data_IF_539143412860
#
_entry.id   IF_539143412860
#
_cell.length_a   1.000
_cell.length_b   1.000
_cell.length_c   1.000
_cell.angle_alpha   90.00
_cell.angle_beta   90.00
_cell.angle_gamma   90.00
#
_symmetry.space_group_name_H-M   'P 1'
#
loop_
_entity.id
_entity.type
_entity.pdbx_description
1 polymer ?
2 non-polymer ?
3 non-polymer ?
4 water ?
#
# COMPACT_ATOMS: atom_id res chain seq x y z
N UNK A 1 -12.01 12.78 1.79
CA UNK A 1 -12.99 13.73 1.24
C UNK A 1 -13.25 13.43 -0.26
N UNK A 2 -14.15 14.20 -0.91
CA UNK A 2 -14.64 13.83 -2.24
C UNK A 2 -13.59 14.02 -3.32
N UNK A 3 -12.90 15.16 -3.33
CA UNK A 3 -11.96 15.44 -4.43
C UNK A 3 -10.93 14.32 -4.57
N UNK A 4 -10.51 13.74 -3.44
CA UNK A 4 -9.60 12.60 -3.51
C UNK A 4 -10.27 11.39 -4.15
N UNK A 5 -11.60 11.26 -4.00
CA UNK A 5 -12.31 10.14 -4.59
C UNK A 5 -12.33 10.24 -6.10
N UNK A 6 -12.51 11.44 -6.64
CA UNK A 6 -12.52 11.60 -8.08
C UNK A 6 -11.15 11.34 -8.68
N UNK A 7 -10.11 11.87 -8.02
CA UNK A 7 -8.75 11.66 -8.49
C UNK A 7 -8.40 10.18 -8.43
N UNK A 8 -8.79 9.50 -7.36
CA UNK A 8 -8.56 8.06 -7.26
C UNK A 8 -9.23 7.30 -8.39
N UNK A 9 -10.47 7.68 -8.74
CA UNK A 9 -11.17 6.97 -9.81
C UNK A 9 -10.57 7.30 -11.17
N UNK A 10 -10.24 8.56 -11.43
CA UNK A 10 -9.65 8.91 -12.72
C UNK A 10 -8.30 8.24 -12.93
N UNK A 11 -7.48 8.15 -11.86
CA UNK A 11 -6.18 7.52 -12.02
C UNK A 11 -6.31 6.02 -12.18
N UNK A 12 -7.27 5.41 -11.49
CA UNK A 12 -7.52 3.98 -11.76
C UNK A 12 -7.93 3.74 -13.20
N UNK A 13 -8.77 4.62 -13.77
CA UNK A 13 -9.18 4.43 -15.16
C UNK A 13 -7.98 4.56 -16.08
N UNK A 14 -7.17 5.61 -15.87
CA UNK A 14 -6.00 5.83 -16.73
C UNK A 14 -5.07 4.64 -16.70
N UNK A 15 -4.96 3.97 -15.57
CA UNK A 15 -4.13 2.78 -15.48
C UNK A 15 -4.85 1.52 -15.96
N UNK A 16 -6.09 1.64 -16.45
CA UNK A 16 -6.75 0.45 -16.96
C UNK A 16 -7.38 -0.45 -15.92
N UNK A 17 -7.46 -0.03 -14.65
CA UNK A 17 -8.15 -0.82 -13.63
C UNK A 17 -9.65 -0.51 -13.70
N UNK A 18 -10.41 -1.34 -14.41
CA UNK A 18 -11.85 -1.18 -14.59
C UNK A 18 -12.68 -1.90 -13.55
N UNK A 19 -12.06 -2.60 -12.58
CA UNK A 19 -12.79 -3.25 -11.51
C UNK A 19 -11.99 -3.07 -10.24
N UNK A 20 -12.53 -2.33 -9.29
CA UNK A 20 -11.85 -2.06 -8.03
C UNK A 20 -12.43 -2.94 -6.94
N UNK A 21 -11.57 -3.52 -6.12
CA UNK A 21 -12.03 -4.41 -5.06
C UNK A 21 -12.01 -3.68 -3.72
N UNK A 22 -12.22 -4.45 -2.65
CA UNK A 22 -12.51 -3.86 -1.35
C UNK A 22 -11.39 -2.96 -0.85
N UNK A 23 -10.12 -3.34 -1.05
CA UNK A 23 -9.06 -2.47 -0.52
C UNK A 23 -8.94 -1.16 -1.29
N UNK A 24 -9.17 -1.22 -2.60
CA UNK A 24 -9.10 -0.02 -3.42
C UNK A 24 -10.26 0.93 -3.19
N UNK A 25 -11.46 0.45 -2.83
CA UNK A 25 -12.61 1.36 -2.75
C UNK A 25 -12.80 1.94 -1.36
N UNK A 26 -12.09 1.44 -0.37
CA UNK A 26 -12.24 1.87 1.03
C UNK A 26 -12.18 3.37 1.24
N UNK A 27 -11.20 4.12 0.72
CA UNK A 27 -11.22 5.57 0.92
C UNK A 27 -12.36 6.27 0.18
N UNK A 28 -12.82 5.70 -0.94
CA UNK A 28 -13.94 6.31 -1.66
C UNK A 28 -15.21 6.17 -0.85
N UNK A 29 -15.46 4.98 -0.30
CA UNK A 29 -16.66 4.80 0.50
C UNK A 29 -16.63 5.72 1.72
N UNK A 30 -15.49 5.79 2.41
CA UNK A 30 -15.42 6.57 3.63
C UNK A 30 -15.68 8.06 3.35
N UNK A 31 -15.24 8.58 2.21
CA UNK A 31 -15.51 9.96 1.85
C UNK A 31 -16.99 10.25 1.64
N UNK A 32 -17.85 9.22 1.62
CA UNK A 32 -19.30 9.41 1.59
C UNK A 32 -19.95 8.90 2.87
N UNK A 33 -19.15 8.54 3.88
CA UNK A 33 -19.65 8.16 5.18
C UNK A 33 -19.89 6.69 5.40
N UNK A 34 -19.44 5.83 4.51
CA UNK A 34 -19.75 4.40 4.56
C UNK A 34 -18.57 3.63 5.15
N UNK A 35 -18.85 2.61 5.95
CA UNK A 35 -17.82 1.84 6.66
C UNK A 35 -17.49 0.57 5.88
N UNK A 36 -16.19 0.34 5.68
CA UNK A 36 -15.67 -0.87 5.07
C UNK A 36 -14.76 -1.57 6.07
N UNK A 37 -14.83 -2.89 6.10
CA UNK A 37 -13.93 -3.67 6.93
C UNK A 37 -12.49 -3.44 6.48
N UNK A 38 -11.60 -2.97 7.36
CA UNK A 38 -10.23 -2.63 6.92
C UNK A 38 -9.55 -3.81 6.24
N UNK A 39 -8.93 -3.55 5.09
CA UNK A 39 -8.57 -4.61 4.17
C UNK A 39 -7.21 -4.32 3.56
N UNK A 40 -6.24 -5.18 3.87
CA UNK A 40 -4.87 -5.00 3.42
C UNK A 40 -4.46 -6.04 2.41
N UNK A 41 -3.23 -5.83 1.96
CA UNK A 41 -2.68 -6.28 0.69
C UNK A 41 -1.38 -7.00 0.99
N UNK A 42 -1.21 -8.20 0.45
CA UNK A 42 -0.04 -9.00 0.77
C UNK A 42 0.48 -9.62 -0.52
N UNK A 43 1.71 -9.26 -0.90
CA UNK A 43 2.34 -9.87 -2.06
C UNK A 43 3.02 -11.18 -1.73
N UNK A 44 3.33 -11.40 -0.44
CA UNK A 44 4.09 -12.55 0.04
C UNK A 44 3.36 -13.18 1.21
N UNK A 45 3.45 -14.52 1.30
CA UNK A 45 2.99 -15.18 2.51
C UNK A 45 3.68 -14.62 3.72
N UNK A 46 4.93 -14.16 3.58
CA UNK A 46 5.58 -13.45 4.68
C UNK A 46 4.85 -12.16 5.00
N UNK A 47 4.29 -11.50 3.98
CA UNK A 47 3.58 -10.26 4.24
C UNK A 47 2.19 -10.53 4.84
N UNK A 48 1.49 -11.54 4.32
CA UNK A 48 0.20 -11.93 4.90
C UNK A 48 0.33 -12.21 6.39
N UNK A 49 1.38 -12.94 6.80
CA UNK A 49 1.62 -13.18 8.22
C UNK A 49 1.81 -11.87 8.95
N UNK A 50 2.65 -10.99 8.40
CA UNK A 50 2.93 -9.72 9.06
C UNK A 50 1.66 -8.91 9.26
N UNK A 51 0.81 -8.84 8.23
CA UNK A 51 -0.46 -8.14 8.38
C UNK A 51 -1.33 -8.80 9.44
N UNK A 52 -1.40 -10.14 9.43
CA UNK A 52 -2.25 -10.84 10.40
C UNK A 52 -1.81 -10.57 11.82
N UNK A 53 -0.51 -10.48 12.05
CA UNK A 53 -0.02 -10.21 13.41
C UNK A 53 -0.51 -8.86 13.91
N UNK A 54 -0.54 -7.84 13.04
CA UNK A 54 -1.02 -6.53 13.47
C UNK A 54 -2.53 -6.56 13.72
N UNK A 55 -3.31 -7.02 12.73
CA UNK A 55 -4.77 -7.03 12.85
C UNK A 55 -5.21 -7.70 14.13
N UNK A 56 -4.61 -8.84 14.45
CA UNK A 56 -5.10 -9.70 15.50
C UNK A 56 -5.99 -10.77 14.90
N UNK A 57 -5.92 -11.97 15.43
CA UNK A 57 -6.61 -13.12 14.89
C UNK A 57 -8.03 -13.18 15.44
N UNK A 58 -8.94 -13.86 14.76
CA UNK A 58 -8.79 -14.61 13.51
C UNK A 58 -8.83 -13.67 12.31
N UNK A 59 -8.32 -14.15 11.18
CA UNK A 59 -8.11 -13.37 9.96
C UNK A 59 -8.69 -14.16 8.78
N UNK A 60 -9.06 -13.44 7.72
CA UNK A 60 -9.45 -14.06 6.46
C UNK A 60 -8.46 -13.65 5.37
N UNK A 61 -8.33 -14.51 4.36
CA UNK A 61 -7.46 -14.29 3.21
C UNK A 61 -8.27 -14.50 1.95
N UNK A 62 -8.16 -13.56 1.00
CA UNK A 62 -8.90 -13.69 -0.25
C UNK A 62 -7.99 -13.25 -1.39
N UNK A 63 -8.08 -13.95 -2.52
CA UNK A 63 -7.15 -13.69 -3.61
C UNK A 63 -7.53 -12.41 -4.35
N UNK A 64 -6.59 -11.47 -4.37
CA UNK A 64 -6.74 -10.19 -5.06
C UNK A 64 -6.33 -10.34 -6.51
N UNK A 65 -7.27 -10.83 -7.31
CA UNK A 65 -7.03 -10.83 -8.74
C UNK A 65 -8.34 -10.57 -9.45
N UNK A 66 -8.29 -9.91 -10.60
CA UNK A 66 -9.48 -9.80 -11.45
C UNK A 66 -9.85 -11.13 -12.09
N UNK A 67 -10.27 -12.12 -11.29
CA UNK A 67 -10.59 -13.45 -11.86
C UNK A 67 -11.83 -14.13 -11.25
N UNK A 68 -11.84 -14.41 -9.95
CA UNK A 68 -12.91 -15.16 -9.28
C UNK A 68 -14.23 -14.41 -9.45
N UNK A 69 -15.41 -15.08 -9.39
CA UNK A 69 -16.68 -14.36 -9.58
C UNK A 69 -16.90 -13.18 -8.64
N UNK A 74 -13.46 -21.28 -6.98
CA UNK A 74 -12.45 -22.27 -6.62
C UNK A 74 -11.40 -21.66 -5.70
N UNK A 75 -11.26 -22.24 -4.51
CA UNK A 75 -10.28 -21.80 -3.49
C UNK A 75 -10.55 -20.31 -3.20
N UNK A 76 -9.50 -19.50 -3.05
CA UNK A 76 -9.66 -18.06 -3.00
C UNK A 76 -9.87 -17.50 -1.60
N UNK A 77 -10.96 -17.92 -0.96
CA UNK A 77 -11.31 -17.46 0.37
C UNK A 77 -10.86 -18.49 1.39
N UNK A 78 -10.08 -18.06 2.38
CA UNK A 78 -9.72 -18.89 3.52
C UNK A 78 -10.14 -18.13 4.76
N UNK A 79 -11.15 -18.63 5.48
CA UNK A 79 -11.64 -17.99 6.68
C UNK A 79 -11.10 -18.66 7.95
N UNK A 80 -11.29 -17.97 9.08
CA UNK A 80 -10.97 -18.45 10.42
C UNK A 80 -9.51 -18.88 10.58
N UNK A 81 -8.58 -18.15 9.95
CA UNK A 81 -7.17 -18.39 10.18
C UNK A 81 -6.81 -17.83 11.54
N UNK A 82 -6.38 -18.69 12.46
CA UNK A 82 -6.23 -18.27 13.86
C UNK A 82 -4.78 -18.12 14.30
N UNK A 83 -3.82 -18.61 13.53
CA UNK A 83 -2.40 -18.57 13.94
C UNK A 83 -1.55 -18.09 12.76
N UNK A 84 -0.36 -17.59 13.10
CA UNK A 84 0.60 -17.22 12.07
C UNK A 84 0.90 -18.39 11.15
N UNK A 85 1.05 -19.59 11.72
CA UNK A 85 1.33 -20.76 10.88
C UNK A 85 0.17 -21.05 9.94
N UNK A 86 -1.08 -20.87 10.41
CA UNK A 86 -2.23 -21.09 9.53
C UNK A 86 -2.28 -20.05 8.41
N UNK A 87 -1.93 -18.80 8.71
CA UNK A 87 -1.90 -17.79 7.65
C UNK A 87 -0.88 -18.17 6.59
N UNK A 88 0.33 -18.56 7.01
CA UNK A 88 1.39 -18.91 6.07
C UNK A 88 0.99 -20.11 5.22
N UNK A 89 0.51 -21.18 5.86
CA UNK A 89 0.03 -22.34 5.11
C UNK A 89 -1.09 -21.98 4.14
N UNK A 90 -2.02 -21.12 4.57
CA UNK A 90 -3.10 -20.71 3.67
C UNK A 90 -2.58 -19.80 2.56
N UNK A 91 -1.70 -18.87 2.90
CA UNK A 91 -1.15 -17.97 1.87
C UNK A 91 -0.37 -18.75 0.82
N UNK A 92 0.51 -19.67 1.26
CA UNK A 92 1.21 -20.52 0.31
C UNK A 92 0.24 -21.32 -0.54
N UNK A 93 -0.85 -21.79 0.06
CA UNK A 93 -1.81 -22.62 -0.68
C UNK A 93 -2.51 -21.82 -1.78
N UNK A 94 -2.81 -20.54 -1.52
CA UNK A 94 -3.45 -19.72 -2.55
C UNK A 94 -2.42 -19.14 -3.52
N UNK A 95 -1.29 -18.65 -3.00
CA UNK A 95 -0.23 -18.11 -3.86
C UNK A 95 0.28 -19.17 -4.82
N UNK A 96 0.51 -20.40 -4.33
CA UNK A 96 0.97 -21.48 -5.19
C UNK A 96 -0.16 -22.08 -6.02
N UNK A 97 -1.40 -22.02 -5.51
CA UNK A 97 -2.54 -22.45 -6.31
C UNK A 97 -2.62 -21.68 -7.63
N UNK A 98 -2.31 -20.38 -7.57
CA UNK A 98 -2.10 -19.48 -8.72
C UNK A 98 -2.91 -19.88 -9.96
N UNK A 101 -4.85 -22.50 -13.32
CA UNK A 101 -3.84 -22.23 -12.30
C UNK A 101 -2.55 -21.70 -12.94
N UNK A 102 -2.70 -21.03 -14.08
CA UNK A 102 -1.57 -20.50 -14.84
C UNK A 102 -1.10 -19.16 -14.24
N UNK A 103 0.21 -18.85 -14.35
CA UNK A 103 0.73 -17.62 -13.75
C UNK A 103 0.38 -16.37 -14.53
N UNK A 104 -0.72 -16.44 -15.29
CA UNK A 104 -1.09 -15.31 -16.19
C UNK A 104 -1.91 -14.25 -15.44
N UNK A 105 -2.57 -14.62 -14.34
CA UNK A 105 -3.29 -13.59 -13.55
C UNK A 105 -2.30 -12.61 -12.91
N UNK A 106 -2.63 -11.31 -12.93
CA UNK A 106 -1.79 -10.31 -12.23
C UNK A 106 -2.23 -10.30 -10.77
N UNK A 107 -1.69 -11.20 -9.95
CA UNK A 107 -2.18 -11.36 -8.55
C UNK A 107 -1.96 -10.08 -7.75
N UNK A 108 -0.83 -9.42 -7.90
CA UNK A 108 -0.53 -8.27 -7.02
C UNK A 108 -0.30 -8.91 -5.64
N UNK A 109 -1.24 -9.75 -5.19
CA UNK A 109 -1.11 -10.46 -3.92
C UNK A 109 -2.42 -10.99 -3.39
N UNK A 110 -2.62 -10.88 -2.08
CA UNK A 110 -3.83 -11.47 -1.45
C UNK A 110 -4.47 -10.46 -0.51
N UNK A 111 -5.79 -10.49 -0.39
CA UNK A 111 -6.48 -9.65 0.57
C UNK A 111 -6.45 -10.31 1.94
N UNK A 112 -6.10 -9.54 2.94
CA UNK A 112 -6.11 -9.94 4.34
C UNK A 112 -7.07 -9.02 5.06
N UNK A 113 -7.96 -9.58 5.88
CA UNK A 113 -8.84 -8.76 6.69
C UNK A 113 -9.22 -9.53 7.94
N UNK A 114 -9.57 -8.80 8.99
CA UNK A 114 -10.09 -9.41 10.19
C UNK A 114 -11.42 -10.10 9.93
N UNK A 115 -11.75 -11.07 10.78
CA UNK A 115 -13.03 -11.75 10.70
C UNK A 115 -14.09 -10.94 11.43
N UNK A 116 -15.22 -10.74 10.78
CA UNK A 116 -16.29 -9.95 11.38
C UNK A 116 -17.19 -10.84 12.23
N UNK A 117 -17.75 -10.25 13.29
CA UNK A 117 -18.75 -10.94 14.12
C UNK A 117 -20.08 -10.93 13.39
N UNK A 118 -20.43 -12.05 12.76
CA UNK A 118 -21.65 -12.20 11.99
C UNK A 118 -22.76 -12.90 12.75
N UNK A 119 -22.55 -13.26 14.01
CA UNK A 119 -23.44 -14.22 14.67
C UNK A 119 -24.88 -13.72 14.68
N UNK A 120 -25.13 -12.54 15.24
CA UNK A 120 -26.49 -12.07 15.35
C UNK A 120 -26.84 -10.95 14.38
N UNK A 121 -26.16 -10.92 13.24
CA UNK A 121 -26.26 -9.84 12.29
C UNK A 121 -26.94 -10.30 11.00
N UNK A 122 -27.63 -9.39 10.34
CA UNK A 122 -28.20 -9.68 9.04
C UNK A 122 -27.21 -9.25 7.96
N UNK A 123 -27.03 -10.12 6.98
CA UNK A 123 -26.24 -9.83 5.79
C UNK A 123 -27.18 -9.37 4.70
N UNK A 124 -27.02 -8.13 4.27
CA UNK A 124 -27.72 -7.60 3.12
C UNK A 124 -26.82 -7.58 1.89
N UNK A 125 -27.40 -7.22 0.76
CA UNK A 125 -26.69 -6.97 -0.47
C UNK A 125 -27.19 -5.68 -1.09
N UNK A 126 -26.27 -4.82 -1.54
CA UNK A 126 -26.62 -3.60 -2.25
C UNK A 126 -25.93 -3.60 -3.61
N UNK A 127 -26.73 -3.53 -4.67
CA UNK A 127 -26.22 -3.45 -6.02
C UNK A 127 -26.69 -2.14 -6.63
N UNK A 128 -25.83 -1.49 -7.42
CA UNK A 128 -26.20 -0.34 -8.22
C UNK A 128 -25.91 -0.71 -9.66
N UNK A 129 -26.94 -0.73 -10.48
CA UNK A 129 -26.80 -0.98 -11.92
C UNK A 129 -27.53 0.10 -12.68
N UNK A 130 -27.15 0.25 -13.94
CA UNK A 130 -27.67 1.31 -14.77
C UNK A 130 -28.77 0.75 -15.68
N UNK A 131 -29.89 1.44 -15.67
CA UNK A 131 -31.05 1.16 -16.50
C UNK A 131 -31.05 2.10 -17.69
N UNK A 132 -31.21 1.58 -18.91
CA UNK A 132 -31.13 2.43 -20.11
C UNK A 132 -32.09 3.60 -20.13
N UNK A 133 -33.18 3.57 -19.38
CA UNK A 133 -34.13 4.68 -19.34
C UNK A 133 -34.00 5.45 -18.05
N UNK A 134 -33.93 4.73 -16.93
CA UNK A 134 -34.13 5.31 -15.62
C UNK A 134 -32.83 5.66 -14.91
N UNK A 135 -31.70 5.28 -15.47
CA UNK A 135 -30.44 5.67 -14.89
C UNK A 135 -29.99 4.71 -13.83
N UNK A 136 -29.24 5.20 -12.84
CA UNK A 136 -28.76 4.31 -11.78
C UNK A 136 -29.93 3.87 -10.91
N UNK A 137 -30.00 2.56 -10.63
CA UNK A 137 -30.97 1.93 -9.74
C UNK A 137 -30.21 1.31 -8.57
N UNK A 138 -30.58 1.69 -7.36
CA UNK A 138 -30.03 1.06 -6.15
C UNK A 138 -30.95 -0.06 -5.74
N UNK A 139 -30.41 -1.27 -5.64
CA UNK A 139 -31.19 -2.43 -5.28
C UNK A 139 -30.66 -3.06 -4.00
N UNK A 140 -31.54 -3.18 -3.02
CA UNK A 140 -31.24 -3.68 -1.70
C UNK A 140 -32.04 -4.95 -1.48
N UNK A 141 -31.36 -6.01 -1.07
CA UNK A 141 -31.98 -7.29 -0.81
C UNK A 141 -31.15 -8.06 0.19
N UNK A 142 -31.57 -9.29 0.46
CA UNK A 142 -30.92 -10.07 1.48
C UNK A 142 -29.61 -10.67 0.96
N UNK A 143 -28.65 -10.81 1.86
CA UNK A 143 -27.37 -11.41 1.52
C UNK A 143 -27.44 -12.89 1.20
N UNK A 144 -27.25 -13.22 -0.07
CA UNK A 144 -27.25 -14.60 -0.52
C UNK A 144 -26.89 -14.65 -1.99
N UNK A 145 -26.51 -15.85 -2.44
CA UNK A 145 -26.01 -16.00 -3.80
C UNK A 145 -27.12 -15.73 -4.82
N UNK A 146 -28.30 -16.29 -4.60
CA UNK A 146 -29.42 -16.06 -5.50
C UNK A 146 -29.85 -14.61 -5.43
N UNK A 147 -29.82 -13.93 -6.58
CA UNK A 147 -30.17 -12.52 -6.67
C UNK A 147 -31.09 -12.33 -7.87
N UNK A 148 -32.40 -12.30 -7.60
CA UNK A 148 -33.38 -11.90 -8.58
C UNK A 148 -33.81 -10.47 -8.28
N UNK A 149 -33.20 -9.47 -8.94
CA UNK A 149 -33.49 -8.08 -8.57
C UNK A 149 -34.94 -7.68 -8.81
N UNK A 150 -35.48 -8.03 -9.98
CA UNK A 150 -36.86 -7.69 -10.27
C UNK A 150 -37.81 -8.39 -9.31
N UNK A 151 -37.50 -9.64 -8.96
CA UNK A 151 -38.43 -10.42 -8.14
C UNK A 151 -38.39 -9.97 -6.68
N UNK A 152 -37.19 -9.86 -6.09
CA UNK A 152 -37.04 -9.73 -4.64
C UNK A 152 -36.04 -8.62 -4.30
N UNK A 153 -36.38 -7.36 -4.59
CA UNK A 153 -35.47 -6.27 -4.25
C UNK A 153 -36.21 -4.96 -4.05
N UNK A 154 -35.81 -4.21 -3.01
CA UNK A 154 -36.14 -2.80 -2.87
C UNK A 154 -35.31 -1.99 -3.86
N UNK A 155 -35.94 -1.02 -4.52
CA UNK A 155 -35.34 -0.30 -5.64
C UNK A 155 -35.46 1.20 -5.39
N UNK A 156 -34.33 1.90 -5.38
CA UNK A 156 -34.32 3.35 -5.23
C UNK A 156 -33.63 4.01 -6.43
N UNK A 157 -34.12 5.20 -6.81
CA UNK A 157 -33.50 6.00 -7.87
C UNK A 157 -32.80 7.21 -7.27
N UNK A 158 -31.49 7.39 -7.43
CA UNK A 158 -30.85 8.63 -6.98
C UNK A 158 -31.45 9.81 -7.71
N UNK A 159 -31.57 10.97 -7.04
CA UNK A 159 -31.18 11.27 -5.66
C UNK A 159 -32.24 10.92 -4.64
N UNK A 160 -31.77 10.30 -3.56
CA UNK A 160 -32.59 9.77 -2.49
C UNK A 160 -32.44 10.66 -1.27
N UNK A 161 -33.55 11.07 -0.69
CA UNK A 161 -33.55 11.76 0.60
C UNK A 161 -33.92 10.76 1.69
N UNK A 162 -33.61 11.13 2.95
CA UNK A 162 -33.82 10.22 4.08
C UNK A 162 -35.28 9.82 4.20
N UNK A 163 -36.20 10.75 3.94
CA UNK A 163 -37.62 10.45 4.08
C UNK A 163 -38.05 9.35 3.12
N UNK A 164 -37.67 9.45 1.84
CA UNK A 164 -38.05 8.43 0.88
C UNK A 164 -37.27 7.14 1.10
N UNK A 165 -36.00 7.23 1.54
CA UNK A 165 -35.25 6.03 1.83
C UNK A 165 -35.92 5.22 2.94
N UNK A 166 -36.30 5.89 4.04
CA UNK A 166 -37.04 5.21 5.11
C UNK A 166 -38.35 4.61 4.61
N UNK A 167 -39.11 5.37 3.81
CA UNK A 167 -40.35 4.82 3.26
C UNK A 167 -40.11 3.55 2.45
N UNK A 168 -39.07 3.53 1.62
CA UNK A 168 -38.78 2.36 0.77
C UNK A 168 -38.32 1.17 1.60
N UNK A 169 -37.54 1.43 2.65
CA UNK A 169 -37.09 0.34 3.52
C UNK A 169 -38.27 -0.26 4.29
N UNK A 170 -39.13 0.61 4.84
CA UNK A 170 -40.32 0.13 5.57
C UNK A 170 -41.19 -0.71 4.64
N UNK A 171 -41.48 -0.20 3.43
CA UNK A 171 -42.29 -0.99 2.51
C UNK A 171 -41.61 -2.29 2.14
N UNK A 172 -40.26 -2.30 2.04
CA UNK A 172 -39.57 -3.54 1.75
C UNK A 172 -39.69 -4.56 2.86
N UNK A 173 -39.70 -4.10 4.11
CA UNK A 173 -39.96 -4.99 5.24
C UNK A 173 -41.38 -5.55 5.18
N UNK A 174 -42.36 -4.66 4.95
CA UNK A 174 -43.76 -5.09 4.87
C UNK A 174 -43.99 -6.11 3.77
N UNK A 175 -43.38 -5.90 2.59
CA UNK A 175 -43.43 -6.86 1.49
C UNK A 175 -42.61 -8.12 1.75
N UNK A 176 -41.94 -8.24 2.90
CA UNK A 176 -41.09 -9.37 3.25
C UNK A 176 -39.89 -9.53 2.30
N UNK A 177 -39.49 -8.48 1.60
CA UNK A 177 -38.28 -8.56 0.79
C UNK A 177 -37.04 -8.51 1.67
N UNK A 178 -37.10 -7.70 2.71
CA UNK A 178 -36.00 -7.64 3.72
C UNK A 178 -36.64 -7.95 5.08
N UNK A 179 -35.88 -8.58 5.97
CA UNK A 179 -36.43 -9.01 7.28
C UNK A 179 -36.48 -7.83 8.25
N UNK A 180 -37.55 -7.74 9.05
CA UNK A 180 -37.69 -6.65 10.04
C UNK A 180 -36.57 -6.76 11.07
N UNK A 181 -36.14 -7.99 11.35
CA UNK A 181 -35.11 -8.21 12.40
C UNK A 181 -34.56 -9.63 12.27
N UNK A 182 -33.64 -10.01 13.16
CA UNK A 182 -33.14 -11.40 13.19
C UNK A 182 -32.23 -11.56 14.42
N UNK A 183 -31.97 -12.80 14.84
CA UNK A 183 -31.12 -13.08 16.03
C UNK A 183 -30.61 -11.79 16.67
N UNK A 186 -32.97 -6.80 15.47
CA UNK A 186 -33.74 -5.59 15.15
C UNK A 186 -33.07 -4.69 14.14
N UNK A 187 -33.54 -4.76 12.88
CA UNK A 187 -32.99 -3.94 11.80
C UNK A 187 -33.23 -2.46 12.05
N UNK A 188 -32.14 -1.71 12.19
CA UNK A 188 -32.20 -0.26 12.39
C UNK A 188 -32.56 0.38 11.05
N UNK A 189 -33.84 0.73 10.89
CA UNK A 189 -34.31 1.34 9.65
C UNK A 189 -33.60 2.66 9.40
N UNK A 190 -33.40 3.46 10.44
CA UNK A 190 -32.76 4.77 10.25
C UNK A 190 -31.35 4.63 9.71
N UNK A 191 -30.66 3.55 10.06
CA UNK A 191 -29.30 3.33 9.61
C UNK A 191 -29.21 2.70 8.24
N UNK A 192 -30.14 1.79 7.94
CA UNK A 192 -30.24 1.27 6.57
C UNK A 192 -30.59 2.39 5.60
N UNK A 193 -31.50 3.27 6.02
CA UNK A 193 -31.91 4.37 5.16
C UNK A 193 -30.76 5.32 4.93
N UNK A 194 -30.06 5.69 6.00
CA UNK A 194 -28.89 6.55 5.86
C UNK A 194 -27.85 5.93 4.92
N UNK A 195 -27.63 4.62 5.03
CA UNK A 195 -26.70 3.97 4.11
C UNK A 195 -27.15 4.14 2.66
N UNK A 196 -28.46 3.99 2.39
CA UNK A 196 -28.94 4.13 1.01
C UNK A 196 -28.74 5.55 0.51
N UNK A 197 -28.93 6.55 1.36
CA UNK A 197 -28.68 7.94 0.98
C UNK A 197 -27.19 8.16 0.69
N UNK A 198 -26.33 7.50 1.45
CA UNK A 198 -24.90 7.64 1.18
C UNK A 198 -24.54 7.03 -0.16
N UNK A 199 -25.03 5.81 -0.42
CA UNK A 199 -24.85 5.18 -1.74
C UNK A 199 -25.34 6.13 -2.83
N UNK A 200 -26.50 6.74 -2.60
CA UNK A 200 -27.04 7.67 -3.58
C UNK A 200 -26.10 8.86 -3.78
N UNK A 201 -25.58 9.44 -2.68
CA UNK A 201 -24.62 10.55 -2.79
C UNK A 201 -23.40 10.13 -3.61
N UNK A 202 -22.84 8.96 -3.31
CA UNK A 202 -21.67 8.48 -4.06
C UNK A 202 -21.97 8.34 -5.55
N UNK A 203 -23.09 7.69 -5.89
CA UNK A 203 -23.47 7.49 -7.28
C UNK A 203 -23.73 8.82 -7.98
N UNK A 204 -24.39 9.76 -7.28
CA UNK A 204 -24.67 11.04 -7.90
C UNK A 204 -23.36 11.77 -8.21
N UNK A 205 -22.43 11.75 -7.28
CA UNK A 205 -21.18 12.47 -7.45
C UNK A 205 -20.19 11.79 -8.38
N UNK A 206 -20.28 10.46 -8.57
CA UNK A 206 -19.28 9.71 -9.32
C UNK A 206 -19.93 8.96 -10.46
N UNK A 207 -20.29 9.66 -11.53
CA UNK A 207 -20.91 8.98 -12.69
C UNK A 207 -19.95 8.06 -13.44
N UNK A 208 -18.64 8.08 -13.12
CA UNK A 208 -17.70 7.05 -13.59
C UNK A 208 -18.10 5.64 -13.19
N UNK A 209 -18.82 5.49 -12.08
CA UNK A 209 -19.13 4.17 -11.56
C UNK A 209 -20.21 3.53 -12.42
N UNK A 210 -19.86 2.44 -13.08
CA UNK A 210 -20.78 1.65 -13.88
C UNK A 210 -21.57 0.64 -13.05
N UNK A 211 -20.95 0.08 -12.01
CA UNK A 211 -21.65 -0.88 -11.16
C UNK A 211 -21.03 -0.84 -9.79
N UNK A 212 -21.85 -1.05 -8.78
CA UNK A 212 -21.41 -1.09 -7.39
C UNK A 212 -22.08 -2.28 -6.73
N UNK A 213 -21.31 -3.08 -6.00
CA UNK A 213 -21.82 -4.31 -5.39
C UNK A 213 -21.24 -4.39 -3.99
N UNK A 214 -22.09 -4.22 -2.98
CA UNK A 214 -21.71 -4.46 -1.60
C UNK A 214 -22.26 -5.82 -1.23
N UNK A 215 -21.37 -6.81 -1.09
CA UNK A 215 -21.78 -8.22 -0.96
C UNK A 215 -20.84 -8.95 -0.01
N UNK A 216 -21.20 -9.05 1.25
CA UNK A 216 -22.41 -8.51 1.87
C UNK A 216 -22.22 -7.19 2.58
N UNK A 217 -23.33 -6.49 2.81
CA UNK A 217 -23.41 -5.40 3.77
C UNK A 217 -23.89 -6.00 5.09
N UNK A 218 -23.07 -5.88 6.13
CA UNK A 218 -23.38 -6.49 7.41
C UNK A 218 -24.18 -5.50 8.25
N UNK A 219 -25.31 -5.95 8.78
CA UNK A 219 -26.20 -5.11 9.60
C UNK A 219 -26.17 -5.62 11.04
N UNK A 220 -25.61 -4.80 11.94
CA UNK A 220 -25.56 -5.11 13.38
C UNK A 220 -26.12 -3.90 14.13
N UNK A 221 -27.43 -3.88 14.29
CA UNK A 221 -28.12 -2.72 14.79
C UNK A 221 -27.61 -1.44 14.15
N UNK A 222 -26.97 -0.59 14.97
CA UNK A 222 -26.55 0.73 14.53
C UNK A 222 -25.47 0.69 13.45
N UNK A 223 -24.59 -0.31 13.48
CA UNK A 223 -23.41 -0.33 12.61
C UNK A 223 -23.71 -1.17 11.36
N UNK A 224 -23.54 -0.55 10.18
CA UNK A 224 -23.63 -1.24 8.90
C UNK A 224 -22.24 -1.20 8.29
N UNK A 225 -21.69 -2.36 7.96
CA UNK A 225 -20.32 -2.44 7.47
C UNK A 225 -20.29 -3.23 6.17
N UNK A 226 -19.62 -2.67 5.16
CA UNK A 226 -19.41 -3.37 3.89
C UNK A 226 -18.23 -4.34 4.03
N UNK A 227 -18.47 -5.65 3.86
CA UNK A 227 -17.40 -6.63 4.03
C UNK A 227 -16.62 -6.88 2.76
N UNK A 228 -17.29 -6.98 1.62
CA UNK A 228 -16.65 -7.02 0.31
C UNK A 228 -17.38 -6.02 -0.58
N UNK A 229 -16.63 -5.34 -1.44
CA UNK A 229 -17.16 -4.30 -2.32
C UNK A 229 -16.47 -4.42 -3.65
N UNK A 230 -17.24 -4.46 -4.71
CA UNK A 230 -16.73 -4.37 -6.06
C UNK A 230 -17.28 -3.13 -6.75
N UNK A 231 -16.40 -2.43 -7.44
CA UNK A 231 -16.74 -1.18 -8.11
C UNK A 231 -16.24 -1.28 -9.55
N UNK A 232 -17.15 -1.39 -10.52
CA UNK A 232 -16.76 -1.38 -11.92
C UNK A 232 -16.81 0.06 -12.42
N UNK A 233 -15.78 0.45 -13.18
CA UNK A 233 -15.64 1.81 -13.65
C UNK A 233 -15.21 1.79 -15.11
N UNK A 234 -15.46 2.91 -15.79
CA UNK A 234 -15.15 3.03 -17.22
C UNK A 234 -14.76 4.46 -17.61
N UNK B 1 18.18 3.62 20.98
CA UNK B 1 19.14 3.54 19.89
C UNK B 1 19.25 4.93 19.20
N UNK B 2 18.37 5.84 19.61
CA UNK B 2 18.35 7.20 19.05
C UNK B 2 19.70 7.91 19.22
N UNK B 3 20.40 7.66 20.33
CA UNK B 3 21.65 8.36 20.59
C UNK B 3 22.87 7.61 20.05
N UNK B 4 22.82 6.28 19.98
CA UNK B 4 23.88 5.54 19.31
C UNK B 4 24.07 6.05 17.89
N UNK B 5 23.02 6.63 17.32
CA UNK B 5 23.09 7.21 15.98
C UNK B 5 24.19 8.26 15.89
N UNK B 6 24.26 9.15 16.87
CA UNK B 6 25.27 10.20 16.79
C UNK B 6 26.67 9.62 16.90
N UNK B 7 26.83 8.59 17.73
CA UNK B 7 28.13 7.91 17.82
C UNK B 7 28.56 7.40 16.46
N UNK B 8 27.65 6.69 15.78
CA UNK B 8 27.93 6.23 14.42
C UNK B 8 28.30 7.41 13.52
N UNK B 9 27.51 8.50 13.60
CA UNK B 9 27.76 9.64 12.71
C UNK B 9 29.09 10.31 13.02
N UNK B 10 29.36 10.54 14.30
CA UNK B 10 30.64 11.15 14.68
C UNK B 10 31.80 10.30 14.20
N UNK B 11 31.74 8.99 14.45
CA UNK B 11 32.85 8.12 14.05
C UNK B 11 33.09 8.15 12.55
N UNK B 12 32.03 8.33 11.75
CA UNK B 12 32.20 8.37 10.30
C UNK B 12 32.89 9.64 9.86
N UNK B 13 32.62 10.77 10.53
CA UNK B 13 33.33 12.00 10.20
C UNK B 13 34.79 11.85 10.59
N UNK B 14 35.06 11.29 11.77
CA UNK B 14 36.44 11.11 12.23
C UNK B 14 37.24 10.27 11.24
N UNK B 15 36.64 9.23 10.68
CA UNK B 15 37.34 8.33 9.77
C UNK B 15 37.44 8.87 8.35
N UNK B 16 36.85 10.02 8.04
CA UNK B 16 36.99 10.62 6.73
C UNK B 16 35.96 10.22 5.69
N UNK B 17 35.04 9.32 6.01
CA UNK B 17 33.95 9.04 5.09
C UNK B 17 33.07 10.27 4.93
N UNK B 18 32.67 10.53 3.70
CA UNK B 18 31.81 11.67 3.38
C UNK B 18 30.40 11.22 3.01
N UNK B 19 30.12 9.92 3.05
CA UNK B 19 28.84 9.36 2.69
C UNK B 19 28.70 8.05 3.44
N UNK B 20 27.53 7.81 4.00
CA UNK B 20 27.18 6.51 4.56
C UNK B 20 26.21 5.84 3.60
N UNK B 21 26.32 4.53 3.46
CA UNK B 21 25.50 3.81 2.51
C UNK B 21 24.39 3.08 3.22
N UNK B 22 23.62 2.33 2.41
CA UNK B 22 22.42 1.68 2.90
C UNK B 22 22.69 0.81 4.13
N UNK B 23 23.80 0.04 4.10
CA UNK B 23 24.08 -0.85 5.21
C UNK B 23 24.45 -0.07 6.47
N UNK B 24 25.32 0.93 6.34
CA UNK B 24 25.71 1.77 7.47
C UNK B 24 24.54 2.57 8.05
N UNK B 25 23.62 3.08 7.21
CA UNK B 25 22.54 3.93 7.73
C UNK B 25 21.37 3.14 8.29
N UNK B 26 21.25 1.85 7.97
CA UNK B 26 20.11 1.05 8.42
C UNK B 26 19.84 1.16 9.91
N UNK B 27 20.83 0.99 10.80
CA UNK B 27 20.54 1.14 12.24
C UNK B 27 19.99 2.51 12.58
N UNK B 28 20.41 3.55 11.87
CA UNK B 28 19.92 4.89 12.18
C UNK B 28 18.46 5.01 11.76
N UNK B 29 18.15 4.66 10.52
CA UNK B 29 16.75 4.69 10.07
C UNK B 29 15.86 3.86 10.99
N UNK B 30 16.33 2.65 11.32
CA UNK B 30 15.57 1.79 12.22
C UNK B 30 15.28 2.49 13.55
N UNK B 31 16.27 3.21 14.09
CA UNK B 31 16.06 3.88 15.38
C UNK B 31 14.89 4.85 15.29
N UNK B 32 14.75 5.53 14.17
CA UNK B 32 13.71 6.54 14.05
C UNK B 32 12.39 5.96 13.56
N UNK B 33 12.30 4.65 13.34
CA UNK B 33 11.05 4.01 12.99
C UNK B 33 10.87 3.67 11.52
N UNK B 34 11.88 3.85 10.69
CA UNK B 34 11.75 3.60 9.26
C UNK B 34 12.15 2.17 8.94
N UNK B 35 11.38 1.50 8.09
CA UNK B 35 11.72 0.17 7.63
C UNK B 35 12.70 0.23 6.46
N UNK B 36 13.72 -0.63 6.50
CA UNK B 36 14.70 -0.79 5.43
C UNK B 36 14.72 -2.25 5.01
N UNK B 37 15.13 -2.49 3.76
CA UNK B 37 15.32 -3.85 3.27
C UNK B 37 16.72 -4.32 3.66
N UNK B 38 16.84 -5.37 4.46
CA UNK B 38 18.14 -5.74 5.03
C UNK B 38 19.21 -5.97 3.96
N UNK B 39 20.44 -5.64 4.30
CA UNK B 39 21.59 -5.93 3.48
C UNK B 39 22.65 -6.69 4.28
N UNK B 40 23.54 -7.35 3.57
CA UNK B 40 24.68 -8.00 4.19
C UNK B 40 25.90 -7.71 3.33
N UNK B 41 27.02 -7.54 3.99
CA UNK B 41 28.24 -7.15 3.30
C UNK B 41 29.03 -8.42 2.96
N UNK B 42 29.50 -8.49 1.73
CA UNK B 42 30.34 -9.59 1.25
C UNK B 42 31.62 -8.98 0.73
N UNK B 43 32.76 -9.43 1.26
CA UNK B 43 34.06 -9.04 0.76
C UNK B 43 34.52 -9.88 -0.41
N UNK B 44 33.96 -11.09 -0.54
CA UNK B 44 34.43 -12.10 -1.48
C UNK B 44 33.25 -12.71 -2.22
N UNK B 45 33.48 -13.10 -3.47
CA UNK B 45 32.44 -13.85 -4.18
C UNK B 45 32.00 -15.07 -3.37
N UNK B 46 32.92 -15.65 -2.60
CA UNK B 46 32.57 -16.81 -1.79
C UNK B 46 31.56 -16.43 -0.70
N UNK B 47 31.81 -15.32 -0.01
CA UNK B 47 30.88 -14.86 1.01
C UNK B 47 29.55 -14.42 0.37
N UNK B 48 29.60 -13.78 -0.80
CA UNK B 48 28.38 -13.35 -1.47
C UNK B 48 27.48 -14.55 -1.78
N UNK B 49 28.09 -15.66 -2.25
CA UNK B 49 27.33 -16.89 -2.46
C UNK B 49 26.73 -17.39 -1.16
N UNK B 50 27.55 -17.43 -0.10
CA UNK B 50 27.08 -17.95 1.19
C UNK B 50 25.91 -17.12 1.71
N UNK B 51 25.99 -15.78 1.61
CA UNK B 51 24.87 -14.93 2.04
C UNK B 51 23.63 -15.19 1.17
N UNK B 52 23.81 -15.32 -0.15
CA UNK B 52 22.67 -15.59 -1.02
C UNK B 52 21.99 -16.90 -0.64
N UNK B 53 22.78 -17.90 -0.23
CA UNK B 53 22.19 -19.18 0.19
C UNK B 53 21.36 -19.04 1.46
N UNK B 54 21.74 -18.13 2.37
CA UNK B 54 20.99 -18.05 3.63
C UNK B 54 19.71 -17.23 3.46
N UNK B 55 19.74 -16.15 2.68
CA UNK B 55 18.57 -15.30 2.57
C UNK B 55 17.61 -15.71 1.45
N UNK B 56 18.04 -16.59 0.54
CA UNK B 56 17.18 -17.05 -0.53
C UNK B 56 17.28 -16.25 -1.82
N UNK B 57 17.18 -16.92 -2.95
CA UNK B 57 17.19 -16.25 -4.24
C UNK B 57 15.78 -15.81 -4.58
N UNK B 58 15.62 -14.80 -5.43
CA UNK B 58 16.65 -14.06 -6.17
C UNK B 58 17.31 -12.99 -5.33
N UNK B 59 18.47 -12.50 -5.77
CA UNK B 59 19.30 -11.63 -4.95
C UNK B 59 19.88 -10.53 -5.82
N UNK B 60 20.25 -9.40 -5.19
CA UNK B 60 20.96 -8.33 -5.86
C UNK B 60 22.32 -8.09 -5.22
N UNK B 61 23.27 -7.72 -6.05
CA UNK B 61 24.63 -7.36 -5.63
C UNK B 61 24.89 -5.92 -6.01
N UNK B 62 25.49 -5.17 -5.08
CA UNK B 62 25.77 -3.75 -5.31
C UNK B 62 27.17 -3.44 -4.83
N UNK B 63 27.97 -2.82 -5.69
CA UNK B 63 29.29 -2.36 -5.30
C UNK B 63 29.19 -1.30 -4.22
N UNK B 64 30.05 -1.40 -3.19
CA UNK B 64 30.19 -0.38 -2.16
C UNK B 64 31.48 0.40 -2.43
N UNK B 65 31.33 1.64 -2.90
CA UNK B 65 32.47 2.50 -3.10
C UNK B 65 32.03 3.92 -2.80
N UNK B 66 32.83 4.70 -2.07
CA UNK B 66 32.51 6.12 -1.90
C UNK B 66 32.80 6.96 -3.14
N UNK B 67 33.82 6.59 -3.92
CA UNK B 67 34.27 7.34 -5.08
C UNK B 67 33.42 7.10 -6.34
N UNK B 68 32.24 6.50 -6.22
CA UNK B 68 31.33 6.29 -7.35
C UNK B 68 29.93 6.76 -6.95
N UNK B 69 29.48 7.93 -7.42
CA UNK B 69 28.18 8.44 -6.97
C UNK B 69 27.02 7.67 -7.57
N UNK B 70 27.00 7.62 -8.90
CA UNK B 70 26.04 6.81 -9.63
C UNK B 70 26.69 5.46 -9.90
N UNK B 71 26.14 4.41 -9.30
CA UNK B 71 26.69 3.09 -9.53
C UNK B 71 26.35 2.57 -10.93
N UNK B 72 25.52 3.30 -11.69
CA UNK B 72 25.23 2.96 -13.07
C UNK B 72 26.38 3.29 -14.02
N UNK B 73 27.30 4.20 -13.63
CA UNK B 73 28.48 4.47 -14.46
C UNK B 73 29.18 3.17 -14.83
N UNK B 74 29.24 2.23 -13.90
CA UNK B 74 29.75 0.90 -14.16
C UNK B 74 28.58 -0.06 -13.99
N UNK B 75 28.80 -1.35 -14.14
CA UNK B 75 27.78 -2.33 -13.81
C UNK B 75 27.72 -2.52 -12.30
N UNK B 76 27.54 -1.43 -11.55
CA UNK B 76 27.70 -1.50 -10.12
C UNK B 76 26.60 -2.30 -9.43
N UNK B 77 25.37 -2.20 -9.93
CA UNK B 77 24.23 -2.95 -9.40
C UNK B 77 23.86 -4.03 -10.38
N UNK B 78 23.79 -5.27 -9.89
CA UNK B 78 23.42 -6.42 -10.71
C UNK B 78 22.25 -7.13 -10.06
N UNK B 79 21.17 -7.26 -10.81
CA UNK B 79 19.89 -7.70 -10.30
C UNK B 79 19.54 -9.07 -10.86
N UNK B 80 18.52 -9.68 -10.25
CA UNK B 80 17.89 -10.90 -10.74
C UNK B 80 18.87 -12.09 -10.74
N UNK B 81 19.81 -12.09 -9.81
CA UNK B 81 20.74 -13.21 -9.63
C UNK B 81 19.98 -14.36 -8.98
N UNK B 82 19.76 -15.44 -9.74
CA UNK B 82 18.88 -16.50 -9.26
C UNK B 82 19.60 -17.77 -8.81
N UNK B 83 20.89 -17.91 -9.04
CA UNK B 83 21.58 -19.16 -8.69
C UNK B 83 22.91 -18.84 -8.04
N UNK B 84 23.48 -19.85 -7.37
CA UNK B 84 24.80 -19.68 -6.77
C UNK B 84 25.83 -19.30 -7.82
N UNK B 85 25.76 -19.95 -8.99
CA UNK B 85 26.71 -19.66 -10.06
C UNK B 85 26.55 -18.25 -10.58
N UNK B 86 25.31 -17.78 -10.71
CA UNK B 86 25.12 -16.41 -11.19
C UNK B 86 25.65 -15.40 -10.17
N UNK B 87 25.49 -15.68 -8.87
CA UNK B 87 26.00 -14.75 -7.87
C UNK B 87 27.52 -14.68 -7.92
N UNK B 88 28.19 -15.83 -8.07
CA UNK B 88 29.65 -15.86 -8.14
C UNK B 88 30.17 -15.14 -9.38
N UNK B 89 29.56 -15.38 -10.54
CA UNK B 89 30.03 -14.71 -11.74
C UNK B 89 29.76 -13.21 -11.67
N UNK B 90 28.62 -12.81 -11.09
CA UNK B 90 28.32 -11.38 -11.00
C UNK B 90 29.28 -10.68 -10.03
N UNK B 91 29.56 -11.30 -8.88
CA UNK B 91 30.47 -10.70 -7.92
C UNK B 91 31.85 -10.52 -8.53
N UNK B 92 32.39 -11.58 -9.16
CA UNK B 92 33.70 -11.49 -9.80
C UNK B 92 33.75 -10.45 -10.91
N UNK B 93 32.62 -10.18 -11.56
CA UNK B 93 32.64 -9.22 -12.69
C UNK B 93 32.53 -7.79 -12.17
N UNK B 94 31.84 -7.59 -11.05
CA UNK B 94 31.72 -6.23 -10.43
C UNK B 94 33.07 -5.89 -9.78
N UNK B 95 33.73 -6.90 -9.21
CA UNK B 95 35.02 -6.67 -8.51
C UNK B 95 36.11 -6.41 -9.54
N UNK B 96 35.80 -6.63 -10.81
CA UNK B 96 36.82 -6.46 -11.86
C UNK B 96 36.44 -5.27 -12.72
N UNK B 97 35.18 -5.22 -13.16
CA UNK B 97 34.77 -4.15 -14.10
C UNK B 97 35.18 -2.78 -13.54
N UNK B 100 37.49 -1.89 -11.80
CA UNK B 100 38.05 -2.00 -10.42
C UNK B 100 39.47 -2.55 -10.59
N UNK B 101 40.10 -2.21 -11.70
CA UNK B 101 41.52 -2.60 -11.90
C UNK B 101 42.35 -1.53 -11.19
N UNK B 102 42.13 -1.37 -9.87
CA UNK B 102 42.83 -0.33 -9.08
C UNK B 102 42.59 1.06 -9.66
N UNK B 103 41.32 1.55 -9.73
CA UNK B 103 41.08 2.90 -10.17
C UNK B 103 41.31 3.70 -8.89
N UNK B 104 41.94 3.06 -7.90
CA UNK B 104 42.25 3.70 -6.58
C UNK B 104 40.93 3.98 -5.87
N UNK B 105 39.81 3.81 -6.59
CA UNK B 105 38.50 3.93 -5.93
C UNK B 105 38.44 2.84 -4.86
N UNK B 106 38.13 3.20 -3.63
CA UNK B 106 38.17 2.19 -2.54
C UNK B 106 36.95 1.27 -2.71
N UNK B 107 37.15 -0.03 -2.48
CA UNK B 107 36.02 -1.00 -2.55
C UNK B 107 35.81 -1.52 -1.13
N UNK B 108 34.58 -1.37 -0.62
CA UNK B 108 34.27 -1.87 0.74
C UNK B 108 33.47 -3.15 0.58
N UNK B 109 33.75 -3.89 -0.49
CA UNK B 109 33.03 -5.11 -0.75
C UNK B 109 31.79 -4.93 -1.60
N UNK B 110 30.81 -5.80 -1.35
CA UNK B 110 29.56 -5.85 -2.09
C UNK B 110 28.41 -5.87 -1.08
N UNK B 111 27.32 -5.17 -1.41
CA UNK B 111 26.11 -5.39 -0.65
C UNK B 111 25.31 -6.49 -1.32
N UNK B 112 24.78 -7.38 -0.51
CA UNK B 112 23.88 -8.44 -0.94
C UNK B 112 22.51 -8.15 -0.34
N UNK B 113 21.48 -8.13 -1.18
CA UNK B 113 20.15 -8.04 -0.61
C UNK B 113 19.21 -8.78 -1.53
N UNK B 114 18.11 -9.22 -0.94
CA UNK B 114 17.14 -9.95 -1.71
C UNK B 114 16.45 -9.00 -2.67
N UNK B 115 15.93 -9.57 -3.75
CA UNK B 115 15.13 -8.77 -4.68
C UNK B 115 13.85 -8.33 -3.98
N UNK B 116 13.49 -7.07 -4.13
CA UNK B 116 12.16 -6.67 -3.64
C UNK B 116 11.11 -6.85 -4.74
N UNK B 117 9.88 -7.16 -4.34
CA UNK B 117 8.74 -7.20 -5.27
C UNK B 117 8.35 -5.76 -5.63
N UNK B 118 8.79 -5.29 -6.80
CA UNK B 118 8.40 -3.98 -7.32
C UNK B 118 7.11 -3.98 -8.14
N UNK B 119 6.55 -5.14 -8.48
CA UNK B 119 5.40 -5.19 -9.38
C UNK B 119 4.25 -4.32 -8.89
N UNK B 120 3.96 -3.24 -9.60
CA UNK B 120 2.81 -2.40 -9.29
C UNK B 120 2.96 -1.47 -8.11
N UNK B 121 4.09 -1.49 -7.41
CA UNK B 121 4.21 -0.70 -6.19
C UNK B 121 4.65 0.72 -6.54
N UNK B 122 4.09 1.67 -5.81
CA UNK B 122 4.50 3.06 -5.95
C UNK B 122 5.93 3.23 -5.45
N UNK B 123 6.75 3.92 -6.22
CA UNK B 123 8.13 4.18 -5.82
C UNK B 123 8.28 5.68 -5.60
N UNK B 124 8.62 6.07 -4.37
CA UNK B 124 8.79 7.47 -4.05
C UNK B 124 10.28 7.77 -3.81
N UNK B 125 10.59 9.05 -3.78
CA UNK B 125 11.93 9.52 -3.49
C UNK B 125 11.85 10.62 -2.44
N UNK B 126 12.64 10.49 -1.38
CA UNK B 126 12.70 11.48 -0.30
C UNK B 126 14.14 12.00 -0.23
N UNK B 127 14.31 13.31 -0.46
CA UNK B 127 15.63 13.95 -0.37
C UNK B 127 15.55 15.05 0.70
N UNK B 128 16.56 15.13 1.56
CA UNK B 128 16.70 16.25 2.49
C UNK B 128 17.92 17.06 2.09
N UNK B 129 17.70 18.33 1.77
CA UNK B 129 18.80 19.22 1.45
C UNK B 129 18.69 20.47 2.32
N UNK B 130 19.78 21.24 2.39
CA UNK B 130 19.86 22.41 3.27
C UNK B 130 19.74 23.67 2.43
N UNK B 131 18.74 24.51 2.77
CA UNK B 131 18.56 25.80 2.08
C UNK B 131 19.27 26.90 2.88
N UNK B 132 20.03 27.77 2.23
CA UNK B 132 20.80 28.80 2.96
C UNK B 132 19.96 29.77 3.79
N UNK B 133 18.67 29.96 3.50
CA UNK B 133 17.81 30.79 4.36
C UNK B 133 16.90 29.94 5.20
N UNK B 134 16.28 28.92 4.60
CA UNK B 134 15.17 28.24 5.23
C UNK B 134 15.55 26.98 5.99
N UNK B 135 16.80 26.53 5.89
CA UNK B 135 17.21 25.35 6.64
C UNK B 135 16.98 24.06 5.87
N UNK B 136 16.84 22.94 6.59
CA UNK B 136 16.60 21.65 5.92
C UNK B 136 15.25 21.66 5.22
N UNK B 137 15.24 21.23 3.97
CA UNK B 137 14.01 21.05 3.21
C UNK B 137 13.83 19.55 2.98
N UNK B 138 12.72 18.98 3.42
CA UNK B 138 12.39 17.61 3.07
C UNK B 138 11.60 17.63 1.79
N UNK B 139 12.08 16.91 0.77
CA UNK B 139 11.47 16.91 -0.56
C UNK B 139 11.02 15.50 -0.93
N UNK B 140 9.72 15.36 -1.15
CA UNK B 140 9.10 14.09 -1.52
C UNK B 140 8.56 14.19 -2.95
N UNK B 141 8.96 13.24 -3.79
CA UNK B 141 8.44 13.18 -5.14
C UNK B 141 8.28 11.75 -5.59
N UNK B 142 7.65 11.57 -6.74
CA UNK B 142 7.42 10.23 -7.27
C UNK B 142 8.64 9.81 -8.06
N UNK B 143 9.23 8.67 -7.67
CA UNK B 143 10.36 8.12 -8.39
C UNK B 143 9.99 7.62 -9.78
N UNK B 144 11.00 7.03 -10.44
CA UNK B 144 10.91 6.56 -11.84
C UNK B 144 10.67 7.71 -12.82
N UNK B 145 11.27 8.86 -12.52
CA UNK B 145 11.14 10.05 -13.35
C UNK B 145 12.36 10.93 -13.14
N UNK B 146 12.53 11.92 -14.00
CA UNK B 146 13.65 12.85 -13.85
C UNK B 146 13.49 13.65 -12.56
N UNK B 147 14.62 14.10 -12.01
CA UNK B 147 14.67 14.73 -10.70
C UNK B 147 14.60 16.25 -10.88
N UNK B 148 13.42 16.81 -10.61
CA UNK B 148 13.19 18.25 -10.69
C UNK B 148 12.57 18.74 -9.40
N UNK B 149 13.36 18.77 -8.32
CA UNK B 149 12.77 19.05 -6.98
C UNK B 149 12.04 20.37 -6.90
N UNK B 150 12.47 21.40 -7.64
CA UNK B 150 11.83 22.71 -7.54
C UNK B 150 10.34 22.61 -7.88
N UNK B 151 10.04 22.18 -9.09
CA UNK B 151 8.66 22.21 -9.58
C UNK B 151 7.90 20.91 -9.32
N UNK B 152 8.59 19.80 -9.10
CA UNK B 152 7.95 18.49 -9.08
C UNK B 152 7.86 17.86 -7.69
N UNK B 153 8.33 18.52 -6.64
CA UNK B 153 8.40 17.89 -5.33
C UNK B 153 7.44 18.55 -4.35
N UNK B 154 7.00 17.76 -3.38
CA UNK B 154 6.36 18.26 -2.16
C UNK B 154 7.46 18.67 -1.20
N UNK B 155 7.31 19.82 -0.55
CA UNK B 155 8.40 20.43 0.21
C UNK B 155 7.94 20.68 1.63
N UNK B 156 8.63 20.09 2.60
CA UNK B 156 8.30 20.23 4.00
C UNK B 156 9.48 20.80 4.80
N UNK B 157 9.19 21.72 5.74
CA UNK B 157 10.22 22.26 6.62
C UNK B 157 10.10 21.63 8.01
N UNK B 158 11.12 20.94 8.51
CA UNK B 158 11.07 20.45 9.87
C UNK B 158 10.93 21.64 10.83
N UNK B 159 10.37 21.42 12.04
CA UNK B 159 9.76 20.19 12.56
C UNK B 159 8.35 19.95 11.97
N UNK B 160 8.08 18.71 11.59
CA UNK B 160 6.82 18.31 10.98
C UNK B 160 6.00 17.54 12.00
N UNK B 161 4.71 17.84 12.09
CA UNK B 161 3.78 17.02 12.85
C UNK B 161 2.88 16.27 11.86
N UNK B 162 2.19 15.25 12.36
CA UNK B 162 1.37 14.38 11.51
C UNK B 162 0.34 15.18 10.71
N UNK B 163 -0.29 16.18 11.33
CA UNK B 163 -1.37 16.90 10.70
C UNK B 163 -0.86 17.70 9.52
N UNK B 164 0.31 18.31 9.68
CA UNK B 164 0.91 19.07 8.59
C UNK B 164 1.44 18.13 7.51
N UNK B 165 2.04 17.01 7.92
CA UNK B 165 2.55 16.04 6.96
C UNK B 165 1.42 15.53 6.07
N UNK B 166 0.29 15.11 6.65
CA UNK B 166 -0.85 14.68 5.85
C UNK B 166 -1.35 15.81 4.96
N UNK B 167 -1.37 17.04 5.49
CA UNK B 167 -1.84 18.14 4.65
C UNK B 167 -0.96 18.29 3.42
N UNK B 168 0.36 18.18 3.59
CA UNK B 168 1.25 18.39 2.45
C UNK B 168 1.17 17.22 1.46
N UNK B 169 0.97 16.01 1.95
CA UNK B 169 0.80 14.85 1.07
C UNK B 169 -0.50 14.97 0.26
N UNK B 170 -1.61 15.39 0.89
CA UNK B 170 -2.86 15.60 0.15
C UNK B 170 -2.70 16.68 -0.91
N UNK B 171 -2.08 17.83 -0.56
CA UNK B 171 -1.86 18.85 -1.60
C UNK B 171 -0.95 18.34 -2.71
N UNK B 172 0.07 17.52 -2.40
CA UNK B 172 0.87 16.91 -3.47
C UNK B 172 0.06 15.98 -4.37
N UNK B 173 -0.89 15.24 -3.79
CA UNK B 173 -1.76 14.41 -4.59
C UNK B 173 -2.66 15.28 -5.48
N UNK B 174 -3.27 16.31 -4.89
CA UNK B 174 -4.14 17.20 -5.67
C UNK B 174 -3.39 17.91 -6.79
N UNK B 175 -2.12 18.20 -6.58
CA UNK B 175 -1.31 18.86 -7.59
C UNK B 175 -0.72 17.90 -8.60
N UNK B 176 -1.02 16.62 -8.48
CA UNK B 176 -0.52 15.56 -9.35
C UNK B 176 0.98 15.42 -9.27
N UNK B 177 1.60 15.95 -8.21
CA UNK B 177 3.02 15.70 -8.02
C UNK B 177 3.27 14.28 -7.52
N UNK B 178 2.30 13.69 -6.83
CA UNK B 178 2.38 12.31 -6.34
C UNK B 178 1.09 11.59 -6.71
N UNK B 179 1.22 10.37 -7.24
CA UNK B 179 0.02 9.61 -7.61
C UNK B 179 -0.80 9.28 -6.38
N UNK B 180 -2.11 9.26 -6.54
CA UNK B 180 -3.03 8.86 -5.49
C UNK B 180 -3.10 7.35 -5.33
N UNK B 181 -2.59 6.59 -6.30
CA UNK B 181 -2.65 5.14 -6.21
C UNK B 181 -1.67 4.55 -7.19
N UNK B 182 -1.41 3.27 -7.00
CA UNK B 182 -0.64 2.46 -7.92
C UNK B 182 -1.47 1.24 -8.27
N UNK B 183 -0.91 0.36 -9.11
CA UNK B 183 -1.60 -0.88 -9.44
C UNK B 183 -1.79 -1.73 -8.19
N UNK B 184 -0.88 -1.60 -7.24
CA UNK B 184 -0.93 -2.40 -6.02
C UNK B 184 -1.98 -1.89 -5.03
N UNK B 185 -2.06 -0.58 -4.78
CA UNK B 185 -2.93 -0.09 -3.73
C UNK B 185 -3.04 1.44 -3.82
N UNK B 186 -4.13 2.02 -3.32
CA UNK B 186 -4.18 3.48 -3.17
C UNK B 186 -3.09 3.92 -2.20
N UNK B 187 -2.59 5.16 -2.41
CA UNK B 187 -1.50 5.65 -1.57
C UNK B 187 -1.93 5.68 -0.09
N UNK B 188 -1.15 5.03 0.76
CA UNK B 188 -1.41 5.03 2.20
C UNK B 188 -0.93 6.36 2.75
N UNK B 189 -1.83 7.35 2.77
CA UNK B 189 -1.47 8.71 3.13
C UNK B 189 -0.99 8.79 4.58
N UNK B 190 -1.65 8.06 5.49
CA UNK B 190 -1.24 8.16 6.91
C UNK B 190 0.12 7.54 7.13
N UNK B 191 0.44 6.47 6.39
CA UNK B 191 1.76 5.88 6.50
C UNK B 191 2.85 6.76 5.92
N UNK B 192 2.61 7.34 4.74
CA UNK B 192 3.58 8.27 4.17
C UNK B 192 3.77 9.48 5.09
N UNK B 193 2.68 9.99 5.66
CA UNK B 193 2.78 11.11 6.59
C UNK B 193 3.65 10.76 7.78
N UNK B 194 3.46 9.57 8.32
CA UNK B 194 4.28 9.11 9.43
C UNK B 194 5.74 8.98 9.02
N UNK B 195 6.01 8.56 7.78
CA UNK B 195 7.39 8.48 7.33
C UNK B 195 8.04 9.86 7.29
N UNK B 196 7.32 10.87 6.78
CA UNK B 196 7.88 12.22 6.72
C UNK B 196 8.20 12.77 8.11
N UNK B 197 7.34 12.47 9.09
CA UNK B 197 7.61 12.91 10.47
C UNK B 197 8.86 12.22 11.00
N UNK B 198 9.03 10.93 10.71
CA UNK B 198 10.23 10.25 11.17
C UNK B 198 11.48 10.86 10.54
N UNK B 199 11.47 11.15 9.24
CA UNK B 199 12.59 11.86 8.63
C UNK B 199 12.81 13.21 9.31
N UNK B 200 11.72 13.92 9.62
CA UNK B 200 11.83 15.21 10.28
C UNK B 200 12.55 15.06 11.62
N UNK B 201 12.12 14.09 12.42
CA UNK B 201 12.78 13.77 13.70
C UNK B 201 14.28 13.53 13.53
N UNK B 202 14.66 12.70 12.55
CA UNK B 202 16.06 12.41 12.31
C UNK B 202 16.84 13.66 11.93
N UNK B 203 16.27 14.50 11.06
CA UNK B 203 16.98 15.68 10.59
C UNK B 203 17.13 16.70 11.73
N UNK B 204 16.09 16.82 12.56
CA UNK B 204 16.15 17.69 13.72
C UNK B 204 17.19 17.19 14.72
N UNK B 205 17.28 15.86 14.91
CA UNK B 205 18.18 15.33 15.91
C UNK B 205 19.63 15.31 15.46
N UNK B 206 19.89 15.20 14.16
CA UNK B 206 21.25 15.04 13.65
C UNK B 206 21.59 16.10 12.60
N UNK B 207 21.87 17.33 13.02
CA UNK B 207 22.27 18.36 12.05
C UNK B 207 23.62 18.10 11.39
N UNK B 208 24.36 17.07 11.84
CA UNK B 208 25.52 16.58 11.08
C UNK B 208 25.15 16.17 9.66
N UNK B 209 23.91 15.74 9.45
CA UNK B 209 23.52 15.21 8.16
C UNK B 209 23.48 16.36 7.14
N UNK B 210 24.35 16.30 6.14
CA UNK B 210 24.34 17.31 5.09
C UNK B 210 23.29 17.02 4.03
N UNK B 211 23.00 15.73 3.78
CA UNK B 211 22.05 15.38 2.74
C UNK B 211 21.56 13.98 3.04
N UNK B 212 20.26 13.76 2.93
CA UNK B 212 19.69 12.42 3.02
C UNK B 212 18.96 12.13 1.72
N UNK B 213 19.13 10.91 1.20
CA UNK B 213 18.52 10.55 -0.09
C UNK B 213 18.01 9.13 0.05
N UNK B 214 16.69 8.99 0.20
CA UNK B 214 16.03 7.69 0.15
C UNK B 214 15.50 7.49 -1.25
N UNK B 215 15.96 6.45 -1.93
CA UNK B 215 15.90 6.36 -3.39
C UNK B 215 16.07 4.92 -3.87
N UNK B 216 14.98 4.16 -4.07
CA UNK B 216 13.56 4.52 -3.89
C UNK B 216 13.03 4.16 -2.51
N UNK B 217 11.94 4.84 -2.15
CA UNK B 217 11.08 4.43 -1.05
C UNK B 217 9.91 3.63 -1.64
N UNK B 218 9.82 2.36 -1.31
CA UNK B 218 8.89 1.45 -1.97
C UNK B 218 7.63 1.33 -1.12
N UNK B 219 6.46 1.64 -1.71
CA UNK B 219 5.19 1.48 -1.01
C UNK B 219 4.61 0.10 -1.30
N UNK B 220 4.71 -0.80 -0.32
CA UNK B 220 4.16 -2.15 -0.49
C UNK B 220 2.71 -2.17 0.03
N UNK B 221 2.12 -3.37 0.12
CA UNK B 221 0.74 -3.46 0.56
C UNK B 221 0.51 -2.95 1.96
N UNK B 222 1.53 -3.05 2.81
CA UNK B 222 1.40 -2.67 4.21
C UNK B 222 2.51 -1.76 4.76
N UNK B 223 3.53 -1.43 3.96
CA UNK B 223 4.72 -0.77 4.50
C UNK B 223 5.30 0.17 3.47
N UNK B 224 6.07 1.12 3.96
CA UNK B 224 7.01 1.90 3.16
C UNK B 224 8.42 1.42 3.49
N UNK B 225 9.19 1.03 2.48
CA UNK B 225 10.48 0.40 2.71
C UNK B 225 11.53 1.12 1.88
N UNK B 226 12.55 1.64 2.56
CA UNK B 226 13.71 2.21 1.88
C UNK B 226 14.55 1.06 1.30
N UNK B 227 14.82 1.10 0.00
CA UNK B 227 15.66 0.07 -0.63
C UNK B 227 17.11 0.49 -0.71
N UNK B 228 17.36 1.77 -0.96
CA UNK B 228 18.69 2.36 -0.96
C UNK B 228 18.60 3.68 -0.23
N UNK B 229 19.66 4.02 0.50
CA UNK B 229 19.73 5.27 1.26
C UNK B 229 21.17 5.74 1.24
N UNK B 230 21.38 6.98 0.85
CA UNK B 230 22.68 7.65 0.97
C UNK B 230 22.57 8.82 1.94
N UNK B 231 23.48 8.87 2.91
CA UNK B 231 23.50 9.91 3.94
C UNK B 231 24.87 10.59 3.86
N UNK B 232 24.92 11.80 3.26
CA UNK B 232 26.16 12.56 3.22
C UNK B 232 26.34 13.26 4.56
N UNK B 233 27.48 13.04 5.20
CA UNK B 233 27.84 13.75 6.42
C UNK B 233 29.07 14.60 6.11
N UNK B 234 29.15 15.72 6.79
CA UNK B 234 30.22 16.66 6.57
C UNK B 234 30.06 17.75 7.62
#
# INVERSE_FOLDING_TARGET
>A
MTAEAHLLLQQAIAEGATSLDTHEVQPILQAYGMNTLPTWIASDSTEAVHIAEQIGYPVALKLRSPDIPHKSEVQGVMLYLRTANEVQQAANAIFDRVKMAAPQARVHGLLVQSMANRAGAQELRVVVEHDPVFGPLIMLGEGAVEWRPEDQAVVALPPLNMNLARYLVIQGIKSKKIRARSALRPLDVAGLSQLLVQVSNLIVDCPEIQRLDIHPLLASGSEFTALDVTLDIS
>B
MTAEAHLLLQQAIAEGATSLDTHEVQPILQAYGMNTLPTWIASDSTEAVHIAEQIGYPVALKLRSPDIPHKSEVQGVMLYLRTANEVQQAANAIFDRVKMAAPQARVHGLLVQSMANRAGAQELRVVVEHDPVFGPLIMLGEGAVEWRPEDQAVVALPPLNMNLARYLVIQGIKSKKIRARSALRPLDVAGLSQLLVQVSNLIVDCPEIQRLDIHPLLASGSEFTALDVTLDIS
#
